data_IF_418456889555
#
_entry.id   IF_418456889555
#
_cell.length_a   1.000
_cell.length_b   1.000
_cell.length_c   1.000
_cell.angle_alpha   90.00
_cell.angle_beta   90.00
_cell.angle_gamma   90.00
#
_symmetry.space_group_name_H-M   'P 1'
#
loop_
_entity.id
_entity.type
_entity.pdbx_description
1 polymer ?
#
# COMPACT_ATOMS: atom_id res chain seq x y z
N UNK A 1 -19.24 -10.04 -16.96
CA UNK A 1 -18.72 -9.28 -16.05
C UNK A 1 -18.36 -9.76 -14.80
N UNK A 2 -17.01 -9.42 -14.22
CA UNK A 2 -16.64 -9.13 -12.69
C UNK A 2 -17.21 -8.48 -12.09
N UNK A 3 -17.73 -9.09 -10.76
CA UNK A 3 -18.53 -8.34 -9.77
C UNK A 3 -17.50 -7.74 -8.82
N UNK A 4 -16.77 -6.81 -9.29
CA UNK A 4 -16.06 -6.34 -8.62
C UNK A 4 -15.61 -4.27 -9.29
N UNK A 5 -14.92 -3.87 -8.48
CA UNK A 5 -14.09 -2.82 -8.50
C UNK A 5 -12.83 -2.51 -9.43
N UNK A 6 -12.95 -2.00 -10.16
CA UNK A 6 -11.24 -1.86 -11.31
C UNK A 6 -10.38 -1.23 -10.76
N UNK A 7 -9.45 -1.46 -10.36
CA UNK A 7 -8.09 -0.47 -9.45
C UNK A 7 -7.14 -0.31 -10.12
N UNK A 8 -6.80 -1.34 -11.39
CA UNK A 8 -5.59 -0.95 -12.13
C UNK A 8 -5.68 -1.87 -13.39
N UNK A 9 -5.22 -1.32 -14.44
CA UNK A 9 -4.41 -2.59 -15.44
C UNK A 9 -3.11 -3.61 -15.01
N UNK A 10 -3.63 -5.06 -15.68
CA UNK A 10 -2.16 -5.77 -15.03
C UNK A 10 -0.81 -4.65 -15.11
N UNK A 11 -0.67 -4.23 -16.63
CA UNK A 11 0.64 -3.51 -17.02
C UNK A 11 1.29 -2.44 -15.67
N UNK A 12 0.03 -2.01 -15.19
CA UNK A 12 0.35 -0.60 -14.26
C UNK A 12 1.05 -1.45 -13.36
N UNK A 13 0.79 -2.27 -13.07
CA UNK A 13 1.29 -3.07 -11.23
C UNK A 13 2.60 -3.30 -11.36
N UNK A 14 3.73 -3.34 -11.11
CA UNK A 14 4.90 -3.21 -11.38
C UNK A 14 5.55 -4.63 -11.17
N UNK A 15 6.31 -5.18 -12.05
CA UNK A 15 7.11 -5.94 -12.13
C UNK A 15 7.94 -6.52 -10.97
N UNK A 16 8.48 -5.28 -9.96
CA UNK A 16 9.08 -5.28 -8.47
C UNK A 16 8.76 -4.05 -8.29
N UNK A 17 7.83 -4.61 -7.04
CA UNK A 17 6.97 -3.31 -6.24
C UNK A 17 6.29 -3.65 -6.00
N UNK A 18 5.24 -2.69 -5.67
CA UNK A 18 4.18 -2.52 -5.39
C UNK A 18 3.00 -1.32 -6.31
N UNK A 19 1.69 -1.28 -6.57
CA UNK A 19 1.40 -0.49 -7.25
C UNK A 19 0.11 -0.34 -5.54
N UNK A 20 0.23 1.34 -4.87
CA UNK A 20 -0.56 1.69 -3.91
C UNK A 20 -1.62 1.71 -4.19
N UNK A 21 -2.66 1.98 -3.51
CA UNK A 21 -4.25 2.53 -3.67
C UNK A 21 -4.96 2.62 -2.41
N UNK A 22 -5.84 3.72 -2.44
CA UNK A 22 -6.40 3.93 -0.90
C UNK A 22 -8.42 3.52 -1.17
N UNK A 23 -8.48 2.84 0.06
CA UNK A 23 -9.58 2.02 -0.06
C UNK A 23 -10.44 2.30 1.21
N UNK A 24 -11.80 2.27 1.45
CA UNK A 24 -12.88 2.69 2.40
C UNK A 24 -13.22 1.27 2.96
N UNK A 25 -12.47 0.99 4.15
CA UNK A 25 -12.94 -0.55 5.33
C UNK A 25 -14.67 -0.48 5.30
N UNK A 26 -14.96 -1.46 5.87
CA UNK A 26 -16.91 -1.52 5.59
C UNK A 26 -17.05 -1.13 7.28
N UNK A 27 -16.13 0.08 8.07
CA UNK A 27 -16.52 1.07 8.95
C UNK A 27 -15.83 2.79 8.85
N UNK A 28 -16.30 2.89 7.30
CA UNK A 28 -15.81 4.23 6.91
C UNK A 28 -14.55 4.72 7.58
N UNK A 29 -13.33 3.84 7.25
CA UNK A 29 -12.17 4.35 7.88
C UNK A 29 -11.28 3.75 6.65
N UNK A 30 -10.40 4.85 5.76
CA UNK A 30 -9.22 4.84 5.14
C UNK A 30 -8.71 3.91 5.40
N UNK A 31 -7.98 3.16 4.28
CA UNK A 31 -7.24 2.09 4.11
C UNK A 31 -6.19 2.28 3.60
N UNK A 32 -5.17 1.72 3.34
CA UNK A 32 -3.93 1.86 2.15
C UNK A 32 -3.97 0.58 1.79
N UNK A 33 -3.96 -0.21 0.58
CA UNK A 33 -3.56 -1.20 0.02
C UNK A 33 -2.98 -1.47 -1.02
N UNK A 34 -2.60 -2.30 -1.42
CA UNK A 34 -0.98 -2.85 -2.12
C UNK A 34 -1.40 -3.93 -3.32
N UNK A 35 -1.25 -3.44 -4.24
CA UNK A 35 -1.37 -4.82 -5.53
C UNK A 35 0.22 -5.22 -5.65
N UNK A 36 0.78 -6.08 -5.45
CA UNK A 36 1.68 -6.97 -6.07
C UNK A 36 1.84 -8.06 -6.81
N UNK A 37 2.82 -8.09 -7.41
CA UNK A 37 2.97 -9.42 -8.81
C UNK A 37 3.51 -10.77 -7.83
N UNK A 38 3.28 -11.91 -8.14
CA UNK A 38 3.37 -12.97 -7.06
C UNK A 38 3.44 -13.93 -8.43
N UNK A 39 4.29 -15.60 -8.32
CA UNK A 39 4.61 -16.60 -9.28
C UNK A 39 3.05 -17.17 -9.59
N UNK A 40 2.69 -17.13 -8.65
CA UNK A 40 0.80 -17.97 -8.62
C UNK A 40 0.17 -17.64 -9.97
N UNK A 41 -1.05 -18.40 -10.20
CA UNK A 41 -1.87 -18.51 -11.56
C UNK A 41 -2.62 -16.91 -11.49
N UNK A 42 -3.32 -16.26 -10.48
CA UNK A 42 -3.75 -15.01 -10.72
C UNK A 42 -2.53 -14.18 -11.02
N UNK A 43 -1.00 -14.30 -10.82
CA UNK A 43 -0.04 -13.51 -10.45
C UNK A 43 0.02 -11.77 -10.28
N UNK A 44 -1.00 -11.77 -9.14
CA UNK A 44 -1.52 -10.45 -8.73
C UNK A 44 -2.07 -10.45 -7.56
N UNK A 45 -1.37 -10.18 -6.12
CA UNK A 45 -2.35 -10.61 -4.71
C UNK A 45 -2.08 -9.06 -4.30
N UNK A 46 -3.28 -8.97 -3.57
CA UNK A 46 -3.53 -7.97 -2.23
C UNK A 46 -3.26 -7.77 -1.27
N UNK A 47 -2.60 -6.83 -0.83
CA UNK A 47 -2.63 -7.07 0.96
C UNK A 47 -2.57 -5.53 1.39
N UNK A 48 -3.20 -5.26 2.55
CA UNK A 48 -2.84 -3.97 3.35
C UNK A 48 -1.39 -3.71 3.40
N UNK A 49 -1.49 -2.23 2.82
CA UNK A 49 -0.03 -1.47 2.96
C UNK A 49 0.50 -1.10 3.89
N UNK A 50 0.29 -2.14 5.27
CA UNK A 50 1.12 -2.00 6.97
C UNK A 50 1.67 -3.15 7.25
N UNK A 51 2.84 -3.34 8.04
CA UNK A 51 3.32 -4.35 8.67
C UNK A 51 2.79 -4.88 9.93
N UNK A 52 2.62 -6.56 9.81
CA UNK A 52 1.68 -6.55 10.77
C UNK A 52 2.02 -6.62 12.30
N UNK A 53 3.63 -6.08 12.36
CA UNK A 53 4.56 -6.01 13.67
C UNK A 53 4.05 -4.78 14.13
N UNK A 54 4.16 -3.83 13.18
CA UNK A 54 3.44 -2.01 13.99
C UNK A 54 3.39 -1.75 12.88
N UNK A 55 2.50 -0.44 12.95
CA UNK A 55 2.02 0.61 12.13
C UNK A 55 3.08 1.28 11.20
N UNK A 56 3.47 0.41 10.54
CA UNK A 56 4.71 0.58 8.61
C UNK A 56 4.31 0.55 7.93
N UNK A 57 3.96 1.68 7.17
CA UNK A 57 3.91 1.17 5.64
C UNK A 57 5.05 0.51 4.70
N UNK A 58 4.46 -0.27 3.91
CA UNK A 58 5.94 -0.73 3.14
C UNK A 58 5.60 -0.06 2.25
N UNK A 59 4.70 0.41 1.05
CA UNK A 59 4.93 1.30 0.27
C UNK A 59 4.66 2.96 0.90
N UNK A 60 5.53 3.92 0.74
CA UNK A 60 5.39 4.98 0.90
C UNK A 60 5.02 5.72 -0.37
N UNK A 61 5.00 5.53 -1.38
CA UNK A 61 4.42 6.10 -2.48
C UNK A 61 5.06 6.10 -3.59
N UNK A 62 6.23 5.20 -3.48
CA UNK A 62 7.07 5.11 -4.18
C UNK A 62 7.52 3.41 -4.58
N UNK A 63 6.62 2.27 -4.13
CA UNK A 63 6.67 0.77 -4.73
C UNK A 63 7.20 0.82 -3.09
N UNK A 64 6.80 -0.37 -2.91
CA UNK A 64 7.50 -1.12 -1.74
C UNK A 64 8.35 -2.20 -2.29
N UNK A 65 9.39 -2.04 -1.17
CA UNK A 65 10.81 -2.67 -1.30
C UNK A 65 10.72 -4.10 -1.53
N UNK A 66 10.96 -4.77 -2.61
CA UNK A 66 10.94 -6.11 -2.91
C UNK A 66 12.32 -6.80 -3.40
N UNK A 67 12.03 -8.28 -2.69
CA UNK A 67 13.56 -9.26 -2.83
C UNK A 67 12.84 -10.68 -2.71
N UNK A 68 13.40 -11.42 -3.83
CA UNK A 68 13.53 -12.88 -4.24
C UNK A 68 11.96 -13.35 -3.80
N UNK A 69 10.93 -12.20 -4.47
CA UNK A 69 9.36 -12.47 -4.06
C UNK A 69 8.60 -12.31 -2.94
N UNK A 70 9.52 -11.23 -1.91
CA UNK A 70 8.81 -11.06 -1.00
C UNK A 70 9.17 -9.45 -0.96
N UNK A 71 7.62 -9.11 0.04
CA UNK A 71 7.60 -7.46 0.28
C UNK A 71 8.04 -7.32 1.61
N UNK A 72 9.88 -6.60 2.10
CA UNK A 72 10.31 -5.85 2.62
C UNK A 72 9.80 -4.65 3.39
N UNK A 73 9.77 -5.10 4.89
CA UNK A 73 9.27 -4.31 5.99
C UNK A 73 10.42 -3.31 5.56
N UNK A 74 10.51 -1.67 5.64
CA UNK A 74 11.66 -1.42 5.11
C UNK A 74 12.12 -0.44 6.74
N UNK A 75 11.24 -0.93 8.00
CA UNK A 75 11.84 -0.64 9.56
C UNK A 75 13.07 -1.80 10.03
N UNK A 76 12.16 -2.91 10.34
CA UNK A 76 13.12 -3.64 10.61
C UNK A 76 13.55 -4.99 9.86
N UNK A 77 13.14 -5.05 8.29
CA UNK A 77 13.60 -6.03 7.60
C UNK A 77 12.84 -7.15 7.71
N UNK A 78 11.64 -7.37 8.21
CA UNK A 78 10.72 -8.52 8.03
C UNK A 78 10.49 -8.73 6.17
N UNK A 79 10.28 -10.04 5.87
CA UNK A 79 10.13 -10.27 4.50
C UNK A 79 8.63 -11.05 4.66
N UNK A 80 7.73 -10.57 3.52
CA UNK A 80 6.34 -11.40 3.47
C UNK A 80 6.18 -11.72 2.23
N UNK A 81 6.35 -13.10 2.02
CA UNK A 81 5.81 -13.50 0.90
C UNK A 81 4.89 -13.10 0.12
N UNK A 82 5.13 -12.42 -1.12
CA UNK A 82 3.67 -11.84 -1.81
C UNK A 82 3.00 -12.93 -2.04
N UNK A 83 2.91 -14.34 -2.75
CA UNK A 83 1.76 -14.85 -2.86
C UNK A 83 0.65 -15.31 -1.68
N UNK A 84 1.77 -15.61 -0.67
CA UNK A 84 0.36 -15.94 0.44
C UNK A 84 0.62 -15.00 2.10
N UNK A 85 1.20 -13.85 1.80
CA UNK A 85 1.40 -12.66 2.70
C UNK A 85 2.06 -13.52 4.01
N UNK A 86 3.04 -14.38 4.15
CA UNK A 86 3.37 -15.46 5.30
C UNK A 86 4.96 -14.94 5.80
N UNK A 87 5.47 -14.40 7.04
CA UNK A 87 6.77 -13.85 7.23
C UNK A 87 7.28 -14.95 8.35
N UNK A 88 8.40 -15.55 7.89
CA UNK A 88 9.27 -16.41 8.50
C UNK A 88 10.63 -15.71 9.20
N UNK A 89 10.77 -14.48 9.03
CA UNK A 89 11.79 -13.60 9.52
C UNK A 89 11.58 -12.70 10.49
N UNK A 90 12.49 -12.02 11.12
CA UNK A 90 12.18 -11.09 11.25
C UNK A 90 11.02 -10.40 12.73
N UNK A 91 10.66 -9.22 12.87
CA UNK A 91 10.14 -9.30 14.12
C UNK A 91 8.62 -9.13 13.82
N UNK A 92 8.54 -9.33 12.87
CA UNK A 92 7.13 -10.13 12.12
C UNK A 92 6.65 -11.65 12.13
N UNK A 93 7.89 -11.80 12.28
CA UNK A 93 7.98 -13.63 12.24
C UNK A 93 6.99 -14.38 12.86
N UNK A 94 6.28 -15.46 12.15
CA UNK A 94 4.93 -16.40 12.49
C UNK A 94 3.70 -15.59 12.65
N UNK A 95 3.84 -13.99 11.52
CA UNK A 95 2.85 -13.60 10.94
C UNK A 95 2.37 -13.98 9.26
N UNK A 96 1.10 -13.11 9.37
CA UNK A 96 0.45 -13.48 7.66
C UNK A 96 -0.07 -12.03 7.52
N UNK A 97 -0.12 -11.71 6.40
CA UNK A 97 -0.94 -10.02 6.37
C UNK A 97 -2.41 -10.85 5.76
N UNK A 98 -3.34 -9.60 6.10
CA UNK A 98 -4.39 -9.85 6.12
C UNK A 98 -4.71 -10.23 4.51
N UNK A 99 -5.43 -11.65 4.19
CA UNK A 99 -5.23 -11.50 2.59
C UNK A 99 -6.88 -9.90 2.46
N UNK A 100 -6.73 -9.68 1.09
CA UNK A 100 -7.74 -8.69 0.34
C UNK A 100 -8.13 -9.26 -1.17
N UNK A 101 -9.37 -9.91 -1.21
CA UNK A 101 -9.62 -10.46 -2.55
C UNK A 101 -10.06 -9.50 -3.45
N UNK A 102 -8.78 -9.99 -4.57
CA UNK A 102 -8.98 -9.54 -6.17
C UNK A 102 -8.84 -10.17 -6.84
N UNK A 103 -9.39 -10.19 -8.32
CA UNK A 103 -9.62 -10.91 -9.25
C UNK A 103 -8.61 -10.37 -10.74
N UNK A 104 -8.02 -11.33 -11.61
CA UNK A 104 -7.52 -10.39 -12.70
C UNK A 104 -8.59 -11.11 -13.89
N UNK A 105 -9.02 -10.07 -14.84
CA UNK A 105 -9.89 -9.97 -16.18
C UNK A 105 -9.44 -9.48 -17.01
N UNK A 106 -9.42 -9.63 -18.37
CA UNK A 106 -9.44 -8.68 -19.45
C UNK A 106 -8.34 -7.59 -19.52
N UNK A 107 -7.71 -7.75 -18.76
CA UNK A 107 -6.64 -7.27 -18.58
C UNK A 107 -6.40 -6.31 -17.50
N UNK A 108 -7.63 -6.47 -16.48
CA UNK A 108 -7.59 -5.20 -15.46
C UNK A 108 -7.66 -6.12 -14.03
N UNK A 109 -6.70 -5.53 -12.90
CA UNK A 109 -7.18 -5.77 -11.35
C UNK A 109 -8.60 -5.61 -10.84
N UNK A 110 -9.45 -6.08 -10.62
CA UNK A 110 -10.92 -5.70 -9.53
C UNK A 110 -10.41 -5.64 -8.07
N UNK A 111 -11.02 -5.37 -7.46
CA UNK A 111 -11.37 -5.24 -5.91
C UNK A 111 -12.46 -6.15 -6.12
N UNK A 112 -12.31 -7.26 -5.35
CA UNK A 112 -13.80 -8.17 -5.36
C UNK A 112 -13.91 -8.27 -3.46
N UNK A 113 -13.19 -8.22 -2.74
CA UNK A 113 -13.57 -7.85 -1.22
C UNK A 113 -14.77 -6.80 -1.00
N UNK A 114 -16.17 -7.81 0.05
CA UNK A 114 -16.64 -7.05 0.51
C UNK A 114 -16.29 -6.43 1.78
N UNK A 115 -15.43 -6.45 2.46
CA UNK A 115 -14.70 -5.39 3.45
C UNK A 115 -14.35 -4.08 2.81
N UNK A 116 -14.07 -3.78 1.33
CA UNK A 116 -13.95 -2.57 1.22
C UNK A 116 -14.10 -1.82 0.14
N UNK A 117 -14.12 -0.69 -0.30
CA UNK A 117 -14.55 -0.07 -1.45
C UNK A 117 -13.18 0.91 -1.60
N UNK A 118 -13.34 0.71 -3.03
CA UNK A 118 -12.11 0.87 -3.87
C UNK A 118 -12.31 2.78 -3.77
N UNK A 119 -11.75 3.41 -3.31
CA UNK A 119 -11.53 5.11 -3.64
C UNK A 119 -10.77 5.68 -4.42
N UNK A 120 -9.88 5.48 -4.87
CA UNK A 120 -8.99 6.27 -5.55
C UNK A 120 -7.26 5.84 -5.57
N UNK A 121 -6.01 6.04 -6.60
CA UNK A 121 -4.74 5.66 -7.00
C UNK A 121 -3.94 6.30 -5.79
N UNK A 122 -3.35 5.48 -5.47
CA UNK A 122 -2.00 6.16 -4.43
C UNK A 122 -2.61 6.09 -2.88
N UNK A 123 -1.54 7.00 -2.15
CA UNK A 123 -1.41 6.90 -0.57
C UNK A 123 -2.73 7.67 -0.50
N UNK A 124 -2.95 7.74 0.81
CA UNK A 124 -4.31 8.11 1.52
C UNK A 124 -3.52 9.83 2.04
N UNK A 125 -4.88 10.42 1.61
CA UNK A 125 -4.44 12.10 2.06
C UNK A 125 -4.32 12.41 3.37
N UNK A 126 -3.10 12.56 3.98
CA UNK A 126 -2.70 12.76 5.30
C UNK A 126 -3.59 14.44 6.04
N UNK A 127 -5.09 14.05 6.29
CA UNK A 127 -5.89 15.08 6.95
C UNK A 127 -5.14 15.91 8.17
N UNK A 128 -4.17 16.17 8.29
CA UNK A 128 -3.35 16.54 9.39
C UNK A 128 -2.16 17.70 9.41
N UNK A 129 -2.41 18.34 8.65
CA UNK A 129 -2.04 19.76 8.68
C UNK A 129 -2.51 21.45 7.67
N UNK A 130 -3.51 21.78 8.28
CA UNK A 130 -4.34 23.16 8.13
C UNK A 130 -4.88 23.71 9.30
N UNK A 131 -4.94 23.35 10.31
CA UNK A 131 -5.37 24.26 11.84
C UNK A 131 -3.94 25.09 12.20
N UNK A 132 -3.18 25.82 11.36
CA UNK A 132 -2.87 27.23 12.12
C UNK A 132 -2.11 28.12 11.10
N UNK A 133 -2.88 28.99 10.44
CA UNK A 133 -2.21 30.43 9.94
C UNK A 133 -1.65 31.08 11.05
N UNK A 134 -0.56 31.85 11.01
CA UNK A 134 0.01 32.53 11.66
C UNK A 134 1.04 32.14 12.53
N UNK A 135 2.55 32.71 11.91
CA UNK A 135 3.84 33.49 12.42
C UNK A 135 5.19 32.99 11.48
N UNK A 136 5.24 33.36 10.49
CA UNK A 136 6.43 33.18 9.96
C UNK A 136 7.01 35.28 10.12
N UNK A 137 7.62 35.40 10.97
CA UNK A 137 8.43 36.92 10.65
C UNK A 137 9.17 36.41 9.67
N UNK A 138 9.20 37.00 8.73
CA UNK A 138 10.18 37.36 7.51
C UNK A 138 11.48 38.06 8.10
N UNK A 139 12.75 37.32 8.26
CA UNK A 139 14.04 37.30 8.27
C UNK A 139 14.34 38.44 6.89
N UNK A 140 14.38 39.60 7.52
CA UNK A 140 14.69 40.32 7.32
C UNK A 140 16.13 41.14 7.51
N UNK A 141 17.19 40.67 6.01
CA UNK A 141 18.54 40.74 6.41
C UNK A 141 18.48 42.45 5.95
N UNK A 142 19.37 42.79 6.93
CA UNK A 142 20.00 44.18 7.34
C UNK A 142 21.75 43.89 7.39
N UNK A 143 22.11 44.39 6.08
CA UNK A 143 23.62 44.85 6.00
C UNK A 143 23.43 45.90 5.90
N UNK A 144 24.50 46.96 7.17
CA UNK A 144 24.58 48.20 7.43
C UNK A 144 25.70 48.82 7.76
N UNK A 145 26.67 49.29 6.79
CA UNK A 145 28.33 49.66 7.20
C UNK A 145 29.34 48.96 7.80
#
# INVERSE_FOLDING_TARGET
MVDGTRVAAVDDVPENGSYLFTAEDAYSRTKELILVRCDDESGIEAWPNTCTHENQRFDRGTGAAMRDGEIICPKHGSMFDACSGACENGEAAGTSLPEVDVTVADGGVFLIDDEYTYLYEGAARDDEDDEDDDDIPSSTSHIGF
#
